data_IF_200618197054
#
_entry.id   IF_200618197054
#
_cell.length_a   1.000
_cell.length_b   1.000
_cell.length_c   1.000
_cell.angle_alpha   90.00
_cell.angle_beta   90.00
_cell.angle_gamma   90.00
#
_symmetry.space_group_name_H-M   'P 1'
#
loop_
_entity.id
_entity.type
_entity.pdbx_description
1 polymer ?
#
# COMPACT_ATOMS: atom_id res chain seq x y z
N UNK A 1 -16.92 -2.87 4.01
CA UNK A 1 -16.18 -2.32 4.18
C UNK A 1 -15.67 -1.00 4.25
N UNK A 2 -15.11 -0.38 5.46
CA UNK A 2 -14.10 0.68 5.08
C UNK A 2 -12.64 0.39 4.16
N UNK A 3 -12.56 1.38 3.21
CA UNK A 3 -11.62 0.92 2.54
C UNK A 3 -9.98 0.74 3.02
N UNK A 4 -9.34 -0.02 3.17
CA UNK A 4 -8.43 -0.08 4.06
C UNK A 4 -7.24 -0.09 3.03
N UNK A 5 -6.25 1.20 3.35
CA UNK A 5 -4.93 1.40 2.19
C UNK A 5 -4.05 0.70 2.48
N UNK A 6 -3.70 0.48 1.10
CA UNK A 6 -2.46 0.02 1.23
C UNK A 6 -0.86 0.53 1.86
N UNK A 7 -0.54 0.10 2.82
CA UNK A 7 0.95 0.49 3.18
C UNK A 7 1.95 0.91 2.17
N UNK A 8 1.90 0.32 0.75
CA UNK A 8 2.73 0.45 -0.54
C UNK A 8 1.77 1.26 -1.30
N UNK A 9 0.86 2.27 -1.01
CA UNK A 9 0.19 3.21 -1.66
C UNK A 9 1.10 4.76 -1.30
N UNK A 10 1.85 5.15 -2.87
CA UNK A 10 2.42 6.58 -3.21
C UNK A 10 1.91 7.83 -2.85
N UNK A 11 0.33 7.95 -3.14
CA UNK A 11 -0.21 8.86 -3.39
C UNK A 11 -0.66 9.74 -1.79
N UNK A 12 -0.71 10.83 -2.06
CA UNK A 12 -0.60 11.79 -0.71
C UNK A 12 -2.07 11.86 -0.72
N UNK A 13 -3.17 12.03 -2.14
CA UNK A 13 -4.47 11.99 -1.34
C UNK A 13 -4.75 10.95 -0.80
N UNK A 14 -4.66 10.17 -1.15
CA UNK A 14 -5.00 8.28 -0.48
C UNK A 14 -4.91 8.23 1.27
N UNK A 15 -3.43 8.49 1.05
CA UNK A 15 -2.92 9.17 2.69
C UNK A 15 -4.12 10.21 3.41
N UNK A 16 -4.44 10.91 2.66
CA UNK A 16 -4.98 12.67 3.32
C UNK A 16 -6.57 11.54 3.47
N UNK A 17 -7.07 10.96 2.82
CA UNK A 17 -8.13 10.60 2.80
C UNK A 17 -8.62 9.61 4.09
N UNK A 18 -7.32 8.69 4.49
CA UNK A 18 -7.40 8.09 5.30
C UNK A 18 -7.17 8.92 6.56
N UNK A 19 -6.17 9.57 6.81
CA UNK A 19 -5.65 10.12 7.81
C UNK A 19 -6.09 11.46 8.34
N UNK A 20 -7.04 12.36 7.46
CA UNK A 20 -7.80 13.65 7.50
C UNK A 20 -9.04 13.21 8.95
N UNK A 21 -9.23 13.83 9.61
CA UNK A 21 -9.85 13.58 11.23
C UNK A 21 -8.91 12.78 12.22
N UNK A 22 -8.30 11.80 11.78
CA UNK A 22 -7.63 11.23 12.69
C UNK A 22 -7.16 12.00 14.15
N UNK A 23 -7.39 12.21 15.22
CA UNK A 23 -6.72 13.21 16.06
C UNK A 23 -5.36 12.71 16.99
N UNK A 24 -4.34 13.66 16.54
CA UNK A 24 -3.36 13.75 17.43
C UNK A 24 -2.93 14.70 18.85
N UNK A 25 -1.48 14.21 18.84
CA UNK A 25 -1.14 15.05 20.30
C UNK A 25 -0.17 15.89 19.64
N UNK A 26 -0.45 17.32 20.08
CA UNK A 26 1.00 18.18 20.14
C UNK A 26 0.89 18.45 21.47
N UNK A 27 2.14 18.33 21.60
CA UNK A 27 3.21 18.70 23.12
C UNK A 27 2.51 20.47 23.57
N UNK A 28 2.40 20.29 24.26
CA UNK A 28 1.74 22.47 24.91
C UNK A 28 2.33 22.50 25.98
N UNK A 29 3.19 21.56 26.85
CA UNK A 29 4.01 21.86 28.03
C UNK A 29 4.57 23.47 28.44
N UNK A 30 4.28 23.86 29.04
CA UNK A 30 4.99 24.79 30.30
C UNK A 30 6.23 24.79 30.21
N UNK A 31 6.98 25.78 31.02
CA UNK A 31 8.64 25.19 31.10
C UNK A 31 8.81 24.64 33.33
N UNK A 32 7.83 24.80 33.44
CA UNK A 32 7.26 23.84 34.33
C UNK A 32 7.77 22.26 34.84
N UNK A 33 7.65 22.37 33.77
CA UNK A 33 8.20 20.68 32.95
C UNK A 33 9.66 20.25 33.38
N UNK A 34 10.12 21.33 33.49
CA UNK A 34 11.86 21.33 33.01
C UNK A 34 11.85 21.28 34.59
N UNK A 35 11.19 21.10 35.40
CA UNK A 35 11.49 21.10 37.05
C UNK A 35 10.93 20.14 38.04
N UNK A 36 10.74 18.76 36.98
CA UNK A 36 9.85 17.94 37.42
C UNK A 36 10.27 17.17 38.91
N UNK A 37 11.47 17.77 39.66
CA UNK A 37 12.14 17.05 40.65
C UNK A 37 11.82 18.10 41.72
N UNK A 38 10.90 19.21 41.73
CA UNK A 38 10.96 20.21 42.59
C UNK A 38 9.37 20.57 43.52
N UNK A 39 8.34 20.15 42.99
CA UNK A 39 6.75 19.95 43.74
C UNK A 39 6.04 18.94 43.19
N UNK A 40 6.25 17.77 43.09
CA UNK A 40 5.27 16.64 42.80
C UNK A 40 5.59 16.56 40.96
N UNK A 41 4.87 15.19 40.47
CA UNK A 41 5.38 15.38 39.25
C UNK A 41 4.50 16.00 38.14
N UNK A 42 5.45 16.66 37.65
CA UNK A 42 4.69 17.61 36.89
C UNK A 42 4.77 16.96 35.02
N UNK A 43 3.61 16.73 34.94
CA UNK A 43 3.30 15.60 33.84
C UNK A 43 3.35 16.86 32.35
N UNK A 44 3.50 16.18 30.92
CA UNK A 44 3.99 16.77 29.99
C UNK A 44 2.20 17.31 29.27
N UNK A 45 2.35 18.00 29.50
CA UNK A 45 0.43 18.18 28.34
C UNK A 45 0.87 18.19 26.74
N UNK A 46 -0.42 17.93 26.55
CA UNK A 46 -0.82 17.43 25.50
C UNK A 46 -2.38 18.44 24.92
N UNK A 47 -2.19 18.64 23.03
CA UNK A 47 -3.33 19.35 23.33
C UNK A 47 -3.99 18.47 22.25
N UNK A 48 -5.16 17.87 22.30
CA UNK A 48 -5.79 16.96 20.48
C UNK A 48 -5.85 17.92 19.21
N UNK A 49 -5.19 18.08 17.98
CA UNK A 49 -4.92 18.46 17.42
C UNK A 49 -5.42 17.55 16.16
N UNK A 50 -6.58 17.84 15.49
CA UNK A 50 -6.96 17.13 14.44
C UNK A 50 -6.07 17.09 12.81
N UNK A 51 -5.60 15.95 12.23
CA UNK A 51 -4.88 16.03 11.11
C UNK A 51 -5.70 16.22 9.98
N UNK A 52 -5.13 17.51 9.29
CA UNK A 52 -5.66 18.10 8.39
C UNK A 52 -5.39 17.63 7.36
N UNK A 53 -6.35 17.79 5.65
CA UNK A 53 -5.79 16.84 4.51
C UNK A 53 -5.10 17.99 3.93
N UNK A 54 -3.85 17.15 3.08
CA UNK A 54 -2.52 18.13 2.84
C UNK A 54 -2.88 19.15 1.88
N UNK A 55 -4.36 19.49 1.53
CA UNK A 55 -4.77 20.63 0.59
C UNK A 55 -4.13 20.94 -0.38
N UNK A 56 -3.87 22.17 -0.87
CA UNK A 56 -3.54 22.39 -2.02
C UNK A 56 -1.79 22.54 -1.69
N UNK A 57 -1.09 22.87 -0.43
CA UNK A 57 0.08 22.98 -0.09
C UNK A 57 0.63 21.44 -0.39
N UNK A 58 0.07 20.27 -0.72
CA UNK A 58 0.21 18.86 -0.96
C UNK A 58 0.69 18.98 -2.20
N UNK A 59 0.50 19.70 -3.35
CA UNK A 59 0.92 19.97 -5.28
C UNK A 59 2.52 20.27 -5.29
N UNK A 60 2.95 19.49 -6.12
CA UNK A 60 4.39 19.59 -6.55
C UNK A 60 4.98 21.24 -6.77
N UNK A 61 4.02 22.01 -7.14
CA UNK A 61 4.64 24.01 -6.82
C UNK A 61 4.97 23.72 -5.66
N UNK A 62 4.75 23.79 -4.60
CA UNK A 62 4.65 24.24 -2.99
C UNK A 62 5.47 23.07 -2.54
N UNK A 63 6.88 22.30 -3.01
CA UNK A 63 7.46 21.74 -2.01
C UNK A 63 8.36 22.72 -1.06
N UNK A 64 8.48 23.40 -1.03
CA UNK A 64 9.53 24.95 -0.40
C UNK A 64 8.42 24.47 1.42
N UNK A 65 7.34 24.57 0.79
CA UNK A 65 6.71 24.61 2.06
C UNK A 65 5.45 23.32 2.36
N UNK A 66 6.32 21.89 2.49
CA UNK A 66 4.74 21.29 2.41
C UNK A 66 4.30 20.76 4.21
N UNK A 67 2.49 20.70 3.74
CA UNK A 67 1.61 20.47 5.05
C UNK A 67 2.04 19.48 5.60
N UNK A 68 1.57 19.54 7.15
CA UNK A 68 2.24 18.27 7.78
C UNK A 68 1.88 17.23 7.15
N UNK A 69 0.97 16.83 6.68
CA UNK A 69 0.20 15.81 6.05
C UNK A 69 1.15 15.70 5.21
N UNK A 70 1.48 16.10 4.40
CA UNK A 70 2.54 16.49 2.85
C UNK A 70 4.23 15.83 3.45
N UNK A 71 4.20 16.75 4.81
CA UNK A 71 5.93 16.01 5.29
C UNK A 71 5.71 14.49 6.10
N UNK A 72 4.56 13.95 6.47
CA UNK A 72 4.36 12.87 7.04
C UNK A 72 4.30 11.72 6.11
N UNK A 73 4.18 12.08 4.81
CA UNK A 73 3.80 11.01 3.88
C UNK A 73 4.83 11.35 2.93
N UNK A 74 5.39 12.46 2.31
CA UNK A 74 6.79 12.61 1.12
C UNK A 74 7.79 13.00 1.85
N UNK A 75 7.88 13.52 2.92
CA UNK A 75 9.04 13.99 3.64
C UNK A 75 10.02 12.68 4.12
N UNK A 76 11.44 13.66 3.96
CA UNK A 76 12.77 12.50 4.27
C UNK A 76 12.79 11.60 4.95
N UNK A 77 12.31 11.96 6.43
CA UNK A 77 11.38 10.66 7.53
C UNK A 77 9.82 9.97 7.17
N UNK A 78 9.42 10.76 6.34
CA UNK A 78 8.24 10.38 6.37
C UNK A 78 7.66 9.04 5.16
N UNK A 79 7.08 8.43 5.21
CA UNK A 79 6.26 7.05 4.55
C UNK A 79 6.94 7.00 3.30
N UNK A 80 6.53 7.81 2.03
CA UNK A 80 7.77 7.63 1.11
C UNK A 80 9.16 7.33 1.36
N UNK A 81 9.49 8.49 2.14
CA UNK A 81 10.59 8.74 2.41
C UNK A 81 11.82 7.56 3.08
N UNK A 82 10.74 6.75 3.59
CA UNK A 82 11.68 5.53 4.44
C UNK A 82 11.03 4.42 3.34
N UNK A 83 9.89 3.42 2.58
CA UNK A 83 9.52 3.18 1.76
C UNK A 83 10.79 3.09 0.66
N UNK A 84 11.08 4.08 -0.14
CA UNK A 84 12.66 3.79 -0.64
C UNK A 84 13.43 3.10 -0.63
N UNK A 85 14.01 3.25 0.72
CA UNK A 85 15.06 2.01 1.26
C UNK A 85 15.07 0.10 1.44
N UNK A 86 13.62 0.51 1.90
CA UNK A 86 13.19 -1.43 1.29
C UNK A 86 13.27 -1.99 -0.07
N UNK A 87 13.61 -2.95 0.15
CA UNK A 87 13.46 -3.65 -0.72
C UNK A 87 12.45 -3.65 -1.85
N UNK A 88 13.17 -3.78 -3.16
CA UNK A 88 11.89 -2.87 -4.21
C UNK A 88 11.09 -2.00 -4.05
N UNK A 89 11.39 -0.82 -3.44
CA UNK A 89 10.74 0.63 -2.82
C UNK A 89 9.81 -0.09 -2.10
N UNK A 90 9.50 -0.92 -1.30
CA UNK A 90 8.13 -1.50 -0.90
C UNK A 90 8.12 -1.89 0.23
N UNK A 91 7.33 -1.59 1.19
CA UNK A 91 7.37 -2.54 2.83
C UNK A 91 6.19 -3.94 2.43
N UNK A 92 7.14 -4.99 2.87
CA UNK A 92 7.03 -6.12 2.63
C UNK A 92 6.07 -6.44 3.57
N UNK A 93 6.39 -5.97 4.84
CA UNK A 93 4.82 -6.38 6.01
C UNK A 93 4.44 -4.99 6.60
N UNK A 94 2.92 -4.94 7.02
CA UNK A 94 2.82 -4.27 7.50
C UNK A 94 3.20 -3.14 8.27
N UNK A 95 4.11 -4.02 9.73
CA UNK A 95 4.63 -3.64 10.89
C UNK A 95 5.68 -2.72 9.97
N UNK A 96 6.43 -2.31 8.79
CA UNK A 96 7.24 -1.88 8.39
C UNK A 96 7.19 -0.27 8.16
N UNK A 97 5.70 -0.42 7.87
CA UNK A 97 5.37 1.44 8.33
C UNK A 97 5.68 2.13 9.22
N UNK A 98 5.84 1.39 10.30
CA UNK A 98 6.20 2.23 11.83
C UNK A 98 8.07 2.56 11.61
N UNK A 99 8.36 1.94 10.24
CA UNK A 99 9.93 2.31 10.20
C UNK A 99 9.88 4.12 10.15
N UNK A 100 8.74 4.63 9.35
CA UNK A 100 9.16 5.67 9.08
C UNK A 100 9.05 6.78 10.64
N UNK A 101 9.81 7.37 10.82
CA UNK A 101 10.36 8.44 12.35
C UNK A 101 9.09 9.32 12.33
N UNK A 102 8.44 9.97 10.70
CA UNK A 102 7.29 10.70 10.92
C UNK A 102 5.87 10.74 11.40
N UNK A 103 5.78 8.75 11.63
CA UNK A 103 4.66 8.49 12.43
C UNK A 103 4.56 8.29 13.70
N UNK A 104 6.15 8.70 14.38
CA UNK A 104 6.52 8.61 16.09
C UNK A 104 7.57 9.52 16.43
N UNK A 105 8.69 9.25 16.72
CA UNK A 105 9.73 10.18 17.11
C UNK A 105 10.06 11.53 16.06
N UNK A 106 9.67 11.46 14.89
CA UNK A 106 9.98 12.87 14.14
C UNK A 106 8.47 13.31 13.75
N UNK A 107 7.38 12.89 14.25
CA UNK A 107 6.40 13.67 13.94
C UNK A 107 5.80 14.85 13.40
N UNK A 108 5.27 15.49 12.70
CA UNK A 108 5.83 16.99 11.84
C UNK A 108 4.18 17.40 12.75
N UNK A 109 3.57 16.69 13.96
CA UNK A 109 2.51 17.32 14.37
C UNK A 109 2.85 17.60 16.27
N UNK A 110 4.13 17.06 16.15
CA UNK A 110 4.98 17.29 17.75
C UNK A 110 5.57 19.08 17.57
N UNK A 111 5.67 19.40 18.51
CA UNK A 111 6.40 20.85 18.42
C UNK A 111 7.87 20.66 19.02
N UNK A 112 9.01 20.91 17.83
CA UNK A 112 10.40 20.88 17.96
C UNK A 112 10.92 22.13 18.29
N UNK A 113 10.07 23.37 18.28
CA UNK A 113 11.31 24.65 18.09
C UNK A 113 11.62 25.02 19.34
N UNK A 114 10.60 24.62 20.56
CA UNK A 114 10.96 25.01 21.73
C UNK A 114 11.28 24.08 22.65
N UNK A 115 12.21 24.68 23.38
CA UNK A 115 13.43 23.55 24.16
C UNK A 115 12.76 22.98 24.95
N UNK A 116 11.92 23.62 25.86
CA UNK A 116 10.99 23.07 27.05
C UNK A 116 10.07 21.50 26.17
N UNK A 117 10.46 21.25 25.26
CA UNK A 117 9.27 21.00 24.44
C UNK A 117 9.96 19.62 24.15
N UNK A 118 10.99 20.12 23.61
CA UNK A 118 11.97 18.70 23.07
C UNK A 118 12.66 18.25 24.10
N UNK A 119 12.79 18.69 25.08
CA UNK A 119 13.52 17.99 26.51
C UNK A 119 12.86 17.47 26.72
N UNK A 120 11.34 17.66 27.45
CA UNK A 120 10.84 17.43 28.82
C UNK A 120 9.07 17.30 27.84
N UNK A 121 8.64 17.92 27.00
CA UNK A 121 7.31 18.15 26.98
C UNK A 121 6.79 16.62 26.23
N UNK A 122 7.36 15.83 25.48
CA UNK A 122 7.60 14.67 25.10
C UNK A 122 7.62 13.06 25.87
N UNK A 123 5.98 12.41 25.54
CA UNK A 123 6.15 11.18 26.15
C UNK A 123 5.71 10.27 25.46
N UNK A 124 5.36 9.24 25.67
CA UNK A 124 5.79 8.01 24.92
C UNK A 124 3.78 7.71 24.44
N UNK A 125 2.88 9.15 25.22
CA UNK A 125 1.62 8.72 24.89
C UNK A 125 1.26 9.61 23.34
N UNK A 126 2.22 10.36 23.09
CA UNK A 126 2.50 11.29 22.08
C UNK A 126 2.99 10.79 20.83
N UNK A 127 3.80 9.18 21.10
CA UNK A 127 4.72 8.79 19.95
C UNK A 127 3.96 7.89 19.67
N UNK A 128 3.20 7.20 20.00
CA UNK A 128 2.76 5.94 20.39
C UNK A 128 0.79 6.04 19.46
N UNK A 129 0.76 7.48 19.82
CA UNK A 129 -0.93 8.42 19.16
C UNK A 129 -1.35 7.50 17.88
N UNK A 130 -0.17 8.08 16.59
CA UNK A 130 -0.50 7.84 15.21
C UNK A 130 -0.47 6.57 14.96
N UNK A 131 0.57 5.52 15.53
CA UNK A 131 0.39 4.50 15.08
C UNK A 131 -1.14 3.69 16.05
N UNK A 132 -1.15 3.96 17.05
CA UNK A 132 -2.64 3.32 17.34
C UNK A 132 -3.67 3.29 16.56
N UNK A 133 -3.98 4.42 15.88
CA UNK A 133 -4.82 5.01 15.39
C UNK A 133 -4.77 4.47 13.71
N UNK A 134 -3.53 4.34 13.23
CA UNK A 134 -3.68 4.08 11.87
C UNK A 134 -3.26 3.02 11.40
N UNK A 135 -3.07 2.02 11.93
CA UNK A 135 -2.88 0.45 11.97
C UNK A 135 -3.93 -0.15 11.94
N UNK A 136 -4.73 0.03 12.25
CA UNK A 136 -6.48 -0.90 11.91
C UNK A 136 -6.56 0.03 10.24
N UNK A 137 -6.55 0.79 9.72
CA UNK A 137 -6.58 1.55 8.72
C UNK A 137 -6.09 1.17 7.49
N UNK A 138 -4.85 0.25 8.10
CA UNK A 138 -3.87 0.10 6.58
C UNK A 138 -4.28 -1.75 6.34
N UNK A 139 -3.68 -1.86 5.94
CA UNK A 139 -3.26 -3.82 5.21
C UNK A 139 -1.97 -4.00 4.24
N UNK A 140 -1.35 -4.76 4.20
CA UNK A 140 -0.42 -5.29 3.83
C UNK A 140 -0.58 -5.28 2.22
N UNK A 141 0.43 -5.43 1.40
CA UNK A 141 -0.33 -5.21 0.43
C UNK A 141 -0.13 -6.80 -0.22
N UNK A 142 -1.29 -6.75 -1.35
CA UNK A 142 -2.22 -8.14 -1.82
C UNK A 142 -2.00 -8.81 -2.98
N UNK A 143 -0.68 -8.78 -3.77
CA UNK A 143 -0.34 -9.31 -5.03
C UNK A 143 -2.11 -10.00 -5.82
N UNK A 144 -2.37 -9.42 -6.42
CA UNK A 144 -3.26 -9.82 -7.59
C UNK A 144 -2.92 -9.73 -8.95
N UNK A 145 -3.03 -11.11 -9.73
CA UNK A 145 -2.93 -11.07 -10.99
C UNK A 145 -3.88 -11.47 -11.53
N UNK A 146 -4.15 -10.94 -13.09
CA UNK A 146 -5.31 -11.28 -13.51
C UNK A 146 -5.00 -11.80 -14.91
N UNK A 147 -5.07 -13.00 -15.02
CA UNK A 147 -4.58 -14.05 -15.68
C UNK A 147 -5.74 -14.17 -17.06
N UNK A 148 -6.03 -13.95 -18.50
CA UNK A 148 -6.21 -13.77 -19.45
C UNK A 148 -6.14 -15.29 -20.18
N UNK A 149 -7.51 -16.10 -20.52
CA UNK A 149 -6.67 -17.21 -21.51
C UNK A 149 -7.81 -17.66 -21.93
N UNK A 150 -7.57 -18.33 -23.20
CA UNK A 150 -8.07 -18.47 -24.47
C UNK A 150 -7.67 -19.91 -24.90
N UNK A 151 -8.39 -20.60 -25.07
CA UNK A 151 -8.23 -21.96 -25.37
C UNK A 151 -9.72 -22.10 -26.76
N UNK A 152 -9.86 -23.02 -27.84
CA UNK A 152 -10.03 -23.55 -29.33
C UNK A 152 -9.76 -25.15 -29.03
N UNK A 153 -11.03 -25.65 -29.26
CA UNK A 153 -10.90 -26.99 -29.49
C UNK A 153 -10.96 -27.84 -31.26
N UNK A 154 -10.56 -28.39 -31.52
CA UNK A 154 -10.19 -28.39 -33.10
C UNK A 154 -10.51 -29.95 -33.22
N UNK A 155 -11.31 -29.96 -34.18
CA UNK A 155 -11.51 -31.34 -34.90
C UNK A 155 -10.58 -31.07 -36.34
N UNK A 156 -10.14 -32.38 -37.10
CA UNK A 156 -9.99 -32.55 -38.63
C UNK A 156 -11.46 -32.20 -39.68
N UNK A 157 -10.74 -31.58 -40.24
CA UNK A 157 -12.07 -30.62 -41.29
C UNK A 157 -12.50 -31.69 -42.36
N UNK A 158 -13.81 -31.64 -42.70
CA UNK A 158 -13.81 -32.52 -44.05
C UNK A 158 -13.00 -32.40 -45.12
N UNK A 159 -12.60 -33.89 -45.59
CA UNK A 159 -11.55 -34.02 -46.93
C UNK A 159 -10.31 -33.92 -46.14
N UNK A 160 -9.83 -33.60 -44.95
CA UNK A 160 -8.23 -32.52 -44.46
C UNK A 160 -7.27 -33.77 -43.94
N UNK A 161 -7.35 -35.22 -44.61
CA UNK A 161 -6.32 -36.12 -44.52
C UNK A 161 -5.63 -36.06 -45.49
N UNK A 162 -4.71 -35.74 -45.80
CA UNK A 162 -3.97 -35.91 -47.06
C UNK A 162 -3.81 -37.42 -47.68
N UNK A 163 -4.42 -37.36 -48.54
CA UNK A 163 -4.22 -39.06 -49.58
C UNK A 163 -3.05 -39.65 -50.17
N UNK A 164 -2.67 -38.22 -50.76
CA UNK A 164 -1.72 -38.25 -51.59
C UNK A 164 -0.65 -39.18 -50.95
N UNK A 165 -0.07 -39.92 -51.63
CA UNK A 165 1.06 -41.26 -51.08
C UNK A 165 2.29 -40.58 -51.42
N UNK A 166 2.60 -39.54 -51.75
CA UNK A 166 3.66 -38.70 -52.02
C UNK A 166 4.01 -37.38 -51.48
N UNK A 167 4.69 -37.91 -50.67
CA UNK A 167 5.78 -38.20 -50.13
C UNK A 167 5.29 -38.90 -49.38
N UNK A 168 6.03 -39.88 -48.60
CA UNK A 168 5.10 -40.84 -47.89
C UNK A 168 4.93 -40.36 -46.09
N UNK A 169 6.14 -39.68 -45.73
CA UNK A 169 6.17 -38.87 -44.74
C UNK A 169 4.65 -37.83 -44.17
N UNK A 170 4.03 -37.73 -45.27
CA UNK A 170 2.82 -37.08 -45.19
C UNK A 170 1.48 -37.77 -45.28
N UNK A 171 1.80 -38.83 -45.96
CA UNK A 171 0.55 -39.66 -46.32
C UNK A 171 -0.41 -39.66 -44.91
N UNK A 172 -1.63 -39.79 -44.89
CA UNK A 172 -2.26 -39.82 -43.58
C UNK A 172 -2.19 -38.72 -43.01
N UNK A 173 -1.88 -37.24 -43.12
CA UNK A 173 -1.80 -36.45 -42.10
C UNK A 173 -3.17 -35.34 -41.98
N UNK A 174 -3.42 -35.25 -41.09
CA UNK A 174 -3.93 -33.99 -41.21
C UNK A 174 -3.85 -32.37 -41.55
N UNK A 175 -4.21 -32.20 -42.77
CA UNK A 175 -3.44 -30.74 -43.17
C UNK A 175 -4.18 -29.43 -42.51
N UNK A 176 -5.57 -29.68 -42.19
CA UNK A 176 -6.54 -28.58 -41.48
C UNK A 176 -7.41 -28.63 -40.58
N UNK A 177 -7.71 -27.90 -39.44
CA UNK A 177 -8.26 -28.15 -38.38
C UNK A 177 -9.76 -26.83 -38.48
N UNK A 178 -10.72 -27.70 -38.04
CA UNK A 178 -12.04 -26.47 -38.34
C UNK A 178 -12.20 -26.91 -36.39
N UNK A 179 -12.26 -25.35 -36.04
CA UNK A 179 -12.68 -24.96 -34.94
C UNK A 179 -14.10 -25.58 -34.55
N UNK A 180 -14.73 -26.25 -33.61
CA UNK A 180 -15.61 -26.73 -32.70
C UNK A 180 -15.83 -26.44 -31.27
N UNK A 181 -15.46 -25.43 -30.68
CA UNK A 181 -15.63 -24.74 -29.84
C UNK A 181 -14.69 -23.77 -28.98
N UNK A 182 -15.08 -22.75 -28.15
CA UNK A 182 -14.02 -21.87 -28.62
C UNK A 182 -14.40 -21.13 -26.72
N UNK A 183 -13.44 -21.03 -25.80
CA UNK A 183 -13.37 -20.99 -24.46
C UNK A 183 -12.41 -19.51 -24.15
N UNK A 184 -13.29 -18.65 -23.51
CA UNK A 184 -12.21 -17.26 -23.26
C UNK A 184 -12.76 -17.36 -21.77
N UNK A 185 -11.77 -17.04 -20.55
CA UNK A 185 -11.69 -16.57 -19.23
C UNK A 185 -10.90 -15.64 -18.87
N UNK A 186 -11.60 -14.85 -17.92
CA UNK A 186 -10.47 -14.24 -16.57
C UNK A 186 -10.76 -14.44 -15.39
N UNK A 187 -9.33 -15.18 -14.88
CA UNK A 187 -9.27 -15.55 -13.12
C UNK A 187 -8.71 -14.25 -12.71
N UNK A 188 -8.80 -14.00 -11.77
CA UNK A 188 -8.59 -12.99 -10.52
C UNK A 188 -7.56 -13.85 -9.66
N UNK A 189 -6.41 -13.78 -9.45
CA UNK A 189 -5.50 -15.01 -8.78
C UNK A 189 -4.96 -13.75 -7.37
N UNK A 190 -4.85 -14.22 -6.18
CA UNK A 190 -4.21 -13.73 -5.49
C UNK A 190 -3.27 -14.67 -5.10
N UNK A 191 -2.22 -14.10 -4.60
CA UNK A 191 -1.28 -14.91 -3.79
C UNK A 191 -0.89 -14.72 -2.69
N UNK A 192 -0.33 -15.85 -1.23
CA UNK A 192 -0.21 -15.53 -0.31
C UNK A 192 0.69 -16.71 0.62
N UNK A 193 1.41 -16.04 1.46
CA UNK A 193 2.20 -16.56 1.93
C UNK A 193 3.60 -15.68 1.71
N UNK A 194 5.02 -16.36 2.22
CA UNK A 194 6.04 -15.46 1.87
C UNK A 194 6.47 -16.01 0.57
N UNK A 195 7.48 -15.39 0.31
CA UNK A 195 8.12 -15.41 -1.18
C UNK A 195 8.74 -17.13 -1.51
N UNK A 196 9.32 -17.44 -0.47
CA UNK A 196 9.35 -19.01 -0.62
C UNK A 196 8.54 -19.84 -0.41
N UNK A 197 7.12 -19.42 -0.36
CA UNK A 197 6.01 -20.57 -0.28
C UNK A 197 4.86 -19.62 -0.60
N UNK A 198 4.37 -19.44 -1.84
CA UNK A 198 3.74 -18.58 -2.27
C UNK A 198 2.56 -19.43 -2.60
N UNK A 199 1.16 -19.34 -1.93
CA UNK A 199 0.11 -20.15 -2.43
C UNK A 199 -0.99 -19.61 -3.03
N UNK A 200 -1.01 -20.01 -4.17
CA UNK A 200 -2.03 -19.33 -5.32
C UNK A 200 -3.42 -19.45 -4.55
N UNK A 201 -4.14 -18.71 -4.79
CA UNK A 201 -6.11 -18.56 -4.64
C UNK A 201 -6.49 -18.39 -5.03
N UNK A 202 -7.43 -18.78 -6.14
CA UNK A 202 -8.36 -18.27 -7.14
C UNK A 202 -9.29 -17.45 -6.51
N UNK A 203 -9.49 -16.03 -6.08
CA UNK A 203 -11.00 -15.75 -5.70
C UNK A 203 -12.09 -15.90 -6.86
N UNK A 204 -11.92 -15.42 -8.40
CA UNK A 204 -12.83 -15.21 -9.00
C UNK A 204 -12.25 -15.54 -10.19
N UNK A 205 -13.47 -16.15 -10.81
CA UNK A 205 -13.43 -16.50 -12.58
C UNK A 205 -15.01 -16.34 -13.65
N UNK A 206 -14.37 -15.84 -14.26
CA UNK A 206 -15.32 -15.20 -15.52
C UNK A 206 -15.39 -15.37 -16.69
N UNK A 207 -16.09 -16.38 -17.22
CA UNK A 207 -16.66 -16.82 -18.83
C UNK A 207 -16.58 -15.84 -19.16
N UNK A 208 -16.01 -15.00 -20.12
CA UNK A 208 -15.89 -14.12 -21.16
C UNK A 208 -17.05 -14.23 -22.73
N UNK A 209 -17.73 -13.49 -22.86
CA UNK A 209 -18.55 -13.65 -23.62
C UNK A 209 -17.51 -13.54 -25.27
N UNK A 210 -17.73 -14.71 -26.55
CA UNK A 210 -17.30 -14.30 -27.65
C UNK A 210 -18.29 -14.36 -28.38
N UNK A 211 -18.00 -13.29 -29.22
CA UNK A 211 -18.47 -13.46 -30.53
C UNK A 211 -18.00 -13.05 -31.76
#
# INVERSE_FOLDING_TARGET
>A
ARGLLSVNQPGLAAWSAVLSGVVVQTNSSTAEVLNRDLDGIQQARFRAQTIQPAGLQALPQNQNQPSQMGSMVNGPSGINGVRRFFRNGRFQHLGEVLSAPALTLQSPYLDWEDLVQYQSGIDDFAYERIPQQILSLLKADEPRVTVYAYGQSLRPADQSLRTDPEPPRLFNICTNYQVTGEYLFRRVVRYDGSITNLQATVESETSLPFD
#
